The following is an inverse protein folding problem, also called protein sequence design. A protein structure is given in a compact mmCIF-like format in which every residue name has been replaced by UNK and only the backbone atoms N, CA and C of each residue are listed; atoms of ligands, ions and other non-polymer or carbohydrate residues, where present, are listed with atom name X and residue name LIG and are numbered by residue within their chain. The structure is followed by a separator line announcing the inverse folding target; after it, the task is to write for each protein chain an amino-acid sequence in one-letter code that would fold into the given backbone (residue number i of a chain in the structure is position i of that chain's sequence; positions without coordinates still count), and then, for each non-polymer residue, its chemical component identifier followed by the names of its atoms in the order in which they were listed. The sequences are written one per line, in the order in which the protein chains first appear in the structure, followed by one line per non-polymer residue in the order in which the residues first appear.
data_IF_432296754713
#
_entry.id   IF_432296754713
#
_cell.length_a   1.000
_cell.length_b   1.000
_cell.length_c   1.000
_cell.angle_alpha   90.00
_cell.angle_beta   90.00
_cell.angle_gamma   90.00
#
_symmetry.space_group_name_H-M   'P 1'
#
loop_
_entity.id
_entity.type
_entity.pdbx_description
1 polymer ?
#
# COMPACT_ATOMS: atom_id res chain seq x y z
N UNK A 1 11.85 31.65 -78.42
CA UNK A 1 12.31 32.64 -77.67
C UNK A 1 11.28 32.47 -76.72
N UNK A 2 11.53 32.61 -75.86
CA UNK A 2 12.44 32.86 -74.51
C UNK A 2 12.53 31.88 -72.89
N UNK A 3 13.31 31.75 -72.63
CA UNK A 3 13.48 31.20 -71.14
C UNK A 3 13.46 32.00 -70.16
N UNK A 4 12.89 31.88 -69.47
CA UNK A 4 13.12 32.05 -67.84
C UNK A 4 12.68 31.00 -66.61
N UNK A 5 13.43 30.36 -65.96
CA UNK A 5 13.83 29.51 -64.82
C UNK A 5 13.71 30.67 -63.30
N UNK A 6 12.91 30.57 -62.56
CA UNK A 6 12.80 30.77 -61.29
C UNK A 6 12.60 29.69 -60.63
N UNK A 7 13.67 29.49 -60.05
CA UNK A 7 14.22 28.68 -58.76
C UNK A 7 14.24 29.45 -57.22
N UNK A 8 13.09 29.23 -56.96
CA UNK A 8 12.73 29.77 -55.25
C UNK A 8 13.21 28.90 -54.16
N UNK A 9 14.20 28.88 -53.76
CA UNK A 9 14.92 28.52 -52.36
C UNK A 9 13.87 28.69 -51.13
N UNK A 10 12.69 27.96 -50.61
CA UNK A 10 12.36 28.33 -49.38
C UNK A 10 12.57 27.62 -48.11
N UNK A 11 13.20 27.65 -47.35
CA UNK A 11 13.85 26.82 -46.25
C UNK A 11 12.59 26.28 -45.15
N UNK A 12 13.57 25.17 -45.27
CA UNK A 12 12.40 24.41 -44.49
C UNK A 12 12.84 24.74 -42.87
N UNK A 13 11.87 25.12 -41.98
CA UNK A 13 11.95 25.53 -41.00
C UNK A 13 12.12 24.47 -39.90
N UNK A 14 12.95 23.80 -39.35
CA UNK A 14 13.54 22.67 -38.38
C UNK A 14 13.07 23.73 -36.64
N UNK A 15 11.53 23.37 -36.89
CA UNK A 15 10.90 23.42 -35.72
C UNK A 15 11.76 22.83 -34.90
N UNK A 16 12.83 23.37 -33.65
CA UNK A 16 13.09 22.10 -32.70
C UNK A 16 11.87 22.44 -31.60
N UNK A 17 11.21 21.19 -31.49
CA UNK A 17 10.18 21.11 -30.28
C UNK A 17 11.41 20.76 -29.29
N UNK A 18 11.86 21.29 -28.27
CA UNK A 18 11.73 21.37 -27.39
C UNK A 18 11.07 20.37 -26.37
N UNK A 19 10.92 19.21 -26.69
CA UNK A 19 10.48 18.43 -25.24
C UNK A 19 11.10 18.87 -24.19
N UNK A 20 10.60 19.53 -23.48
CA UNK A 20 10.93 19.88 -22.20
C UNK A 20 10.48 18.64 -21.58
N UNK A 21 11.44 18.09 -20.87
CA UNK A 21 11.24 16.95 -20.20
C UNK A 21 10.06 16.59 -19.24
N UNK A 22 9.07 16.02 -19.14
CA UNK A 22 8.11 16.33 -18.11
C UNK A 22 9.25 15.67 -16.68
N UNK A 23 9.80 16.28 -15.56
CA UNK A 23 9.72 15.59 -14.63
C UNK A 23 8.52 15.00 -14.46
N UNK A 24 8.67 13.81 -14.07
CA UNK A 24 7.76 13.20 -13.84
C UNK A 24 7.49 13.31 -11.87
N UNK A 25 6.59 13.94 -11.22
CA UNK A 25 6.92 14.38 -9.82
C UNK A 25 7.33 12.95 -9.14
N UNK A 26 8.26 12.78 -8.22
CA UNK A 26 8.62 11.15 -7.73
C UNK A 26 8.11 10.79 -6.62
N UNK A 27 7.65 9.62 -6.61
CA UNK A 27 6.88 9.50 -5.91
C UNK A 27 8.18 9.44 -4.35
N UNK A 28 7.20 9.57 -3.14
CA UNK A 28 7.88 9.87 -2.03
C UNK A 28 7.34 9.37 -1.25
N UNK A 29 8.26 8.48 0.27
CA UNK A 29 7.71 7.39 1.21
C UNK A 29 7.69 8.38 2.45
N UNK A 30 6.94 7.79 3.33
CA UNK A 30 6.32 7.94 4.37
C UNK A 30 7.36 6.74 5.54
N UNK A 31 6.91 6.51 6.97
CA UNK A 31 7.45 6.12 7.88
C UNK A 31 6.38 4.14 7.72
N UNK A 32 7.63 3.94 8.03
CA UNK A 32 7.25 1.71 7.82
C UNK A 32 7.55 0.91 8.52
N UNK A 33 7.20 0.17 9.19
CA UNK A 33 7.90 -0.89 9.79
C UNK A 33 7.15 -2.04 8.93
N UNK A 34 8.39 -3.26 8.71
CA UNK A 34 8.47 -4.46 8.17
C UNK A 34 9.21 -5.52 8.56
N UNK A 35 8.72 -6.87 8.46
CA UNK A 35 9.20 -7.88 9.15
C UNK A 35 9.87 -9.02 7.89
N UNK A 36 10.87 -9.22 7.26
CA UNK A 36 10.94 -10.69 6.79
C UNK A 36 12.43 -10.07 5.72
N UNK A 37 12.59 -11.47 4.74
CA UNK A 37 11.81 -12.44 4.69
C UNK A 37 12.09 -13.40 5.43
N UNK A 38 10.74 -13.96 6.13
CA UNK A 38 10.88 -15.29 7.18
C UNK A 38 11.25 -16.25 5.86
N UNK A 39 12.20 -17.75 6.64
CA UNK A 39 12.32 -19.01 6.20
C UNK A 39 11.40 -19.85 6.24
N UNK A 40 9.90 -19.51 6.32
CA UNK A 40 8.97 -20.20 6.56
C UNK A 40 7.95 -19.08 5.39
N UNK A 41 6.57 -19.55 5.00
CA UNK A 41 6.01 -18.97 4.52
C UNK A 41 4.55 -18.32 5.66
N UNK A 42 4.21 -16.89 5.23
CA UNK A 42 3.06 -16.77 6.32
C UNK A 42 1.79 -16.87 5.18
N UNK A 43 0.70 -17.63 6.39
CA UNK A 43 -0.17 -18.59 6.06
C UNK A 43 -1.42 -17.30 6.24
N UNK A 44 -1.25 -16.68 8.00
CA UNK A 44 -2.13 -15.37 7.98
C UNK A 44 -1.63 -14.38 8.74
N UNK A 45 -1.97 -13.51 7.84
CA UNK A 45 -1.58 -12.09 8.78
C UNK A 45 -3.05 -11.18 9.11
N UNK A 46 -2.73 -10.59 10.34
CA UNK A 46 -3.94 -10.06 10.86
C UNK A 46 -3.55 -8.62 11.68
N UNK A 47 -4.45 -7.65 11.65
CA UNK A 47 -3.77 -6.14 12.47
C UNK A 47 -4.83 -5.37 11.90
N UNK A 48 -4.89 -4.44 12.87
CA UNK A 48 -6.05 -3.27 13.00
C UNK A 48 -5.18 -1.96 12.76
N UNK A 49 -6.42 -1.42 11.94
CA UNK A 49 -5.54 -0.18 11.50
C UNK A 49 -6.19 1.49 11.77
N UNK A 50 -5.83 2.18 13.11
CA UNK A 50 -6.50 3.20 13.06
C UNK A 50 -5.87 4.34 12.33
N UNK A 51 -6.44 4.86 11.25
CA UNK A 51 -5.20 5.44 10.18
C UNK A 51 -5.18 6.88 10.30
N UNK A 52 -5.77 7.28 11.29
CA UNK A 52 -5.82 9.42 11.73
C UNK A 52 -6.75 9.59 10.28
N UNK A 53 -6.74 10.78 10.61
CA UNK A 53 -7.72 11.28 9.76
C UNK A 53 -6.96 12.15 8.31
N UNK A 54 -7.61 11.64 6.86
CA UNK A 54 -7.33 11.46 6.20
C UNK A 54 -6.87 13.01 5.42
N UNK A 55 -6.16 13.91 4.86
CA UNK A 55 -5.85 15.12 3.66
C UNK A 55 -6.53 15.58 3.27
N UNK A 56 -7.40 16.90 4.06
CA UNK A 56 -8.47 17.24 3.84
C UNK A 56 -8.73 18.26 2.17
N UNK A 57 -7.35 18.06 1.72
CA UNK A 57 -7.30 18.26 0.17
C UNK A 57 -6.00 17.51 -0.20
N UNK A 58 -6.10 16.61 -1.47
CA UNK A 58 -5.07 15.99 -1.70
C UNK A 58 -5.19 16.28 -3.59
N UNK A 59 -3.71 16.08 -3.65
CA UNK A 59 -3.24 16.98 -4.55
C UNK A 59 -2.90 15.64 -5.83
N UNK A 60 -2.36 14.53 -5.53
CA UNK A 60 -1.91 13.17 -6.38
C UNK A 60 -2.80 11.82 -5.57
N UNK A 61 -2.08 10.75 -5.48
CA UNK A 61 -2.58 9.56 -4.40
C UNK A 61 -1.26 9.56 -3.70
N UNK A 62 -2.30 9.66 -2.18
CA UNK A 62 -1.61 9.45 -0.67
C UNK A 62 -2.22 7.62 0.05
N UNK A 63 -1.81 7.09 -0.51
CA UNK A 63 -1.87 5.52 0.71
C UNK A 63 -1.17 5.51 1.89
N UNK A 64 -2.22 5.09 2.09
CA UNK A 64 -1.34 4.39 3.49
C UNK A 64 -1.83 2.56 3.61
N UNK A 65 -0.76 1.66 3.92
CA UNK A 65 -1.07 -0.11 3.73
C UNK A 65 -0.59 -0.62 4.80
N UNK A 66 -1.39 -1.92 5.50
CA UNK A 66 -0.20 -2.91 5.29
C UNK A 66 -0.13 -4.12 4.17
N UNK A 67 0.27 -5.12 4.21
CA UNK A 67 0.47 -5.86 3.12
C UNK A 67 1.61 -6.73 3.00
N UNK A 68 1.26 -7.78 2.35
CA UNK A 68 2.73 -9.14 2.06
C UNK A 68 3.30 -9.19 0.97
N UNK A 69 4.40 -9.68 0.93
CA UNK A 69 5.31 -10.01 -0.17
C UNK A 69 5.94 -10.95 -0.62
N UNK A 70 5.41 -11.66 -2.10
CA UNK A 70 6.40 -12.71 -1.96
C UNK A 70 7.48 -12.69 -2.51
N UNK A 71 8.10 -11.23 -2.41
CA UNK A 71 9.41 -10.73 -3.03
C UNK A 71 9.78 -11.13 -4.63
N UNK A 72 8.40 -11.52 -5.25
CA UNK A 72 8.76 -11.51 -6.75
C UNK A 72 7.90 -10.86 -7.55
N UNK A 73 7.41 -9.56 -6.75
CA UNK A 73 6.53 -8.61 -7.58
C UNK A 73 5.04 -8.93 -6.99
N UNK A 74 4.34 -9.72 -6.67
CA UNK A 74 2.90 -9.53 -5.69
C UNK A 74 3.54 -9.21 -4.49
N UNK A 75 2.39 -7.61 -4.13
CA UNK A 75 2.06 -7.24 -3.20
C UNK A 75 0.27 -7.83 -2.59
N UNK A 76 -0.13 -8.63 -1.49
CA UNK A 76 -1.31 -8.75 -1.19
C UNK A 76 -1.75 -7.88 0.06
N UNK A 77 -2.69 -6.69 -0.33
CA UNK A 77 -2.65 -5.16 0.69
C UNK A 77 -4.01 -5.10 0.85
N UNK A 78 -3.69 -4.63 1.93
CA UNK A 78 -5.13 -3.42 1.67
C UNK A 78 -5.20 -1.92 1.62
N UNK A 79 -5.20 -1.14 0.89
CA UNK A 79 -4.77 0.20 0.39
C UNK A 79 -6.01 0.86 1.58
N UNK A 80 -5.68 2.04 2.09
CA UNK A 80 -6.43 3.31 2.31
C UNK A 80 -5.78 4.37 1.40
N UNK A 81 -6.83 5.03 0.64
CA UNK A 81 -6.22 5.97 -0.08
C UNK A 81 -7.20 7.25 -0.06
N UNK A 82 -6.34 8.07 -0.59
CA UNK A 82 -6.49 9.69 -0.56
C UNK A 82 -6.24 9.97 -2.09
N UNK A 83 -7.23 10.34 -2.65
CA UNK A 83 -7.32 10.95 -3.63
C UNK A 83 -7.81 12.95 -4.39
N UNK A 84 -7.48 13.42 -5.00
CA UNK A 84 -8.34 14.95 -5.49
C UNK A 84 -9.61 14.27 -5.42
N UNK A 85 -10.01 13.35 -5.82
CA UNK A 85 -11.09 12.60 -5.87
C UNK A 85 -11.76 11.50 -5.42
N UNK A 86 -12.51 11.21 -4.31
CA UNK A 86 -13.16 10.71 -2.99
C UNK A 86 -14.65 9.50 -3.94
N UNK A 87 -14.99 9.97 -4.27
CA UNK A 87 -16.26 9.74 -4.52
C UNK A 87 -16.73 8.43 -5.42
N UNK A 88 -15.10 7.85 -6.03
CA UNK A 88 -15.81 6.23 -6.24
C UNK A 88 -15.68 5.31 -4.96
N UNK A 89 -15.39 5.91 -3.81
CA UNK A 89 -15.79 5.38 -2.50
C UNK A 89 -16.49 5.32 -1.78
N UNK A 90 -17.63 6.65 -2.28
CA UNK A 90 -18.76 7.70 -1.24
C UNK A 90 -17.99 7.58 0.18
N UNK A 91 -15.95 7.97 0.22
CA UNK A 91 -16.32 9.08 0.80
C UNK A 91 -16.01 10.45 1.03
N UNK A 92 -15.80 11.07 2.07
CA UNK A 92 -16.33 12.41 2.56
C UNK A 92 -14.74 13.29 2.94
N UNK A 93 -14.72 14.57 3.33
CA UNK A 93 -13.74 15.34 3.40
C UNK A 93 -13.15 15.13 4.69
N UNK A 94 -11.79 14.03 4.74
CA UNK A 94 -11.32 13.85 5.79
C UNK A 94 -11.27 12.12 5.92
N UNK A 95 -12.10 11.48 5.29
CA UNK A 95 -12.12 10.26 5.24
C UNK A 95 -11.07 9.42 4.56
N UNK A 96 -10.81 8.13 4.38
CA UNK A 96 -9.79 7.31 3.48
C UNK A 96 -11.42 6.43 2.55
N UNK A 97 -10.60 6.07 1.82
CA UNK A 97 -10.91 4.92 0.80
C UNK A 97 -10.65 3.99 1.19
N UNK A 98 -10.84 2.58 1.33
CA UNK A 98 -10.40 1.19 2.24
C UNK A 98 -10.71 0.34 0.82
N UNK A 99 -10.16 -0.32 0.47
CA UNK A 99 -9.56 -1.13 -0.22
C UNK A 99 -8.92 -2.60 0.00
N UNK A 100 -9.28 -3.98 0.10
CA UNK A 100 -8.58 -5.11 -0.26
C UNK A 100 -8.01 -4.86 -1.67
N UNK A 101 -7.23 -5.48 -1.73
CA UNK A 101 -5.70 -5.41 -3.05
C UNK A 101 -4.73 -6.02 -3.50
N UNK A 102 -4.17 -6.06 -4.47
CA UNK A 102 -3.41 -7.05 -4.84
C UNK A 102 -2.11 -6.37 -6.35
N UNK A 103 -1.33 -6.06 -5.70
CA UNK A 103 -0.31 -5.50 -6.91
C UNK A 103 0.72 -6.48 -7.34
N UNK A 104 0.94 -6.24 -8.57
CA UNK A 104 1.15 -7.20 -9.34
C UNK A 104 2.16 -6.81 -10.75
N UNK A 105 2.49 -7.53 -11.69
CA UNK A 105 3.04 -7.27 -12.95
C UNK A 105 1.20 -7.17 -13.80
N UNK A 106 0.69 -7.31 -13.38
CA UNK A 106 -0.71 -6.47 -14.20
C UNK A 106 -0.79 -5.32 -13.65
N UNK A 107 -0.21 -4.59 -13.12
CA UNK A 107 -1.02 -3.21 -11.82
C UNK A 107 -1.72 -3.82 -10.89
N UNK A 108 -2.57 -2.86 -10.36
CA UNK A 108 -3.46 -2.87 -9.75
C UNK A 108 -4.86 -3.70 -9.73
N UNK A 109 -5.42 -4.69 -9.08
CA UNK A 109 -6.49 -5.57 -8.80
C UNK A 109 -7.31 -5.25 -7.36
N UNK A 110 -8.46 -4.65 -7.53
CA UNK A 110 -8.87 -4.22 -6.55
C UNK A 110 -10.40 -4.77 -6.01
N UNK A 111 -10.79 -5.31 -4.42
CA UNK A 111 -11.76 -5.74 -4.23
C UNK A 111 -13.10 -3.86 -4.50
N UNK A 112 -14.43 -4.54 -3.73
CA UNK A 112 -14.73 -3.32 -3.32
C UNK A 112 -14.58 -2.44 -2.15
N UNK A 113 -15.01 -0.79 -2.46
CA UNK A 113 -14.43 -0.16 -1.71
C UNK A 113 -15.24 0.74 -0.87
N UNK A 114 -14.43 1.18 0.04
CA UNK A 114 -16.01 1.62 1.57
C UNK A 114 -14.90 3.27 1.99
N UNK A 115 -15.92 4.20 2.63
CA UNK A 115 -15.49 5.44 3.34
C UNK A 115 -14.82 5.20 5.04
N UNK A 116 -13.85 5.35 5.01
CA UNK A 116 -13.51 4.96 6.70
C UNK A 116 -13.32 6.21 7.25
N UNK A 117 -13.37 6.65 8.17
CA UNK A 117 -13.34 7.59 9.04
C UNK A 117 -11.58 7.27 10.09
N UNK A 118 -10.98 8.63 10.43
CA UNK A 118 -9.76 8.51 10.87
C UNK A 118 -9.39 7.90 12.35
N UNK A 119 -10.78 8.16 13.14
CA UNK A 119 -11.00 7.34 14.35
C UNK A 119 -11.38 5.92 14.49
N UNK A 120 -11.89 4.96 13.28
CA UNK A 120 -12.23 3.98 12.76
C UNK A 120 -11.23 2.88 12.77
N UNK A 121 -11.80 2.23 14.12
CA UNK A 121 -10.84 0.49 13.64
C UNK A 121 -11.20 -0.21 12.50
N UNK A 122 -9.89 -0.22 11.69
CA UNK A 122 -10.11 -1.10 10.39
C UNK A 122 -9.35 -2.62 10.82
N UNK A 123 -10.13 -3.85 10.93
CA UNK A 123 -9.54 -4.94 11.13
C UNK A 123 -9.50 -5.50 9.89
N UNK A 124 -7.87 -6.28 9.20
CA UNK A 124 -7.40 -6.35 7.97
C UNK A 124 -7.28 -8.16 8.45
N UNK A 125 -7.24 -8.76 7.49
CA UNK A 125 -6.92 -9.99 7.79
C UNK A 125 -6.64 -10.71 6.28
N UNK A 126 -6.01 -10.93 6.10
CA UNK A 126 -4.94 -12.06 5.11
C UNK A 126 -4.82 -13.26 5.41
N UNK A 127 -5.75 -14.44 4.32
CA UNK A 127 -5.49 -15.75 4.78
C UNK A 127 -5.12 -16.58 3.15
N UNK A 128 -4.32 -17.17 3.25
CA UNK A 128 -3.64 -18.19 2.72
C UNK A 128 -4.84 -19.49 2.72
N UNK A 129 -5.19 -19.99 1.32
CA UNK A 129 -6.85 -20.68 1.28
C UNK A 129 -5.93 -22.46 1.03
N UNK A 130 -6.86 -23.28 1.60
CA UNK A 130 -6.27 -24.54 1.69
C UNK A 130 -5.82 -25.07 0.06
N UNK A 131 -6.02 -24.23 -1.24
CA UNK A 131 -5.37 -24.44 -1.91
C UNK A 131 -3.67 -24.10 -2.66
N UNK A 132 -3.55 -23.30 -1.09
CA UNK A 132 -2.36 -23.09 -1.20
C UNK A 132 -1.60 -21.90 -2.43
N UNK A 133 -2.96 -21.43 -2.93
CA UNK A 133 -2.40 -20.37 -3.70
C UNK A 133 -3.23 -19.04 -3.40
N UNK A 134 -4.59 -19.48 -3.62
CA UNK A 134 -5.15 -17.77 -3.09
C UNK A 134 -5.11 -17.45 -2.28
N UNK A 135 -5.28 -16.10 -1.68
CA UNK A 135 -5.26 -15.08 -0.89
C UNK A 135 -6.22 -14.82 -0.72
N UNK A 136 -7.05 -14.83 0.58
CA UNK A 136 -8.31 -14.22 0.61
C UNK A 136 -7.41 -12.82 1.81
N UNK A 137 -8.13 -11.95 1.28
CA UNK A 137 -8.78 -10.97 1.83
C UNK A 137 -10.40 -9.83 2.64
N UNK A 138 -10.21 -9.85 3.84
CA UNK A 138 -11.40 -9.49 4.48
C UNK A 138 -10.96 -8.09 5.67
N UNK A 139 -11.44 -7.12 5.10
CA UNK A 139 -11.32 -5.96 5.87
C UNK A 139 -12.81 -5.81 6.43
N UNK A 140 -12.68 -5.38 7.74
CA UNK A 140 -13.90 -4.93 8.63
C UNK A 140 -13.99 -3.62 9.46
N UNK A 141 -14.88 -2.76 9.62
CA UNK A 141 -14.86 -2.22 11.08
C UNK A 141 -14.64 -3.59 12.03
N UNK A 142 -13.53 -3.34 12.78
CA UNK A 142 -13.63 -3.21 13.72
C UNK A 142 -14.52 -4.03 15.66
N UNK A 143 -15.17 -3.04 15.49
CA UNK A 143 -15.97 -2.32 16.71
C UNK A 143 -17.58 -3.51 16.06
N UNK A 144 -17.86 -2.90 14.61
CA UNK A 144 -19.07 -3.82 14.28
C UNK A 144 -19.06 -4.64 13.89
N UNK A 145 -17.89 -5.38 13.10
CA UNK A 145 -18.30 -6.39 12.27
C UNK A 145 -18.67 -6.29 11.33
N UNK A 146 -19.04 -4.85 10.48
CA UNK A 146 -19.42 -4.09 8.94
C UNK A 146 -18.29 -4.81 7.83
N UNK A 147 -18.41 -5.20 7.09
CA UNK A 147 -17.67 -5.66 5.38
C UNK A 147 -17.40 -4.51 4.90
N UNK A 148 -16.10 -3.89 4.88
CA UNK A 148 -15.58 -2.34 4.28
C UNK A 148 -14.92 -3.00 2.63
N UNK A 149 -14.68 -4.01 3.02
CA UNK A 149 -13.56 -4.63 2.13
C UNK A 149 -13.69 -6.28 1.52
N UNK A 150 -13.44 -7.26 0.72
CA UNK A 150 -13.16 -8.38 0.71
C UNK A 150 -12.48 -8.56 -0.77
N UNK A 151 -11.57 -9.35 -1.04
CA UNK A 151 -10.83 -9.84 -2.44
C UNK A 151 -10.11 -11.11 -2.29
N UNK A 152 -10.05 -11.77 -2.87
CA UNK A 152 -9.92 -13.14 -3.22
C UNK A 152 -9.07 -12.99 -4.40
N UNK A 153 -7.89 -13.83 -4.91
CA UNK A 153 -7.25 -13.67 -6.09
C UNK A 153 -5.80 -14.96 -5.68
N UNK A 154 -5.85 -15.75 -6.89
CA UNK A 154 -4.08 -16.34 -6.96
C UNK A 154 -2.91 -15.58 -7.09
N UNK A 155 -2.57 -15.82 -6.14
CA UNK A 155 -1.00 -15.24 -5.82
C UNK A 155 0.12 -15.90 -5.17
N UNK A 156 -0.06 -17.21 -4.95
CA UNK A 156 1.06 -18.33 -4.69
C UNK A 156 1.63 -18.27 -2.96
N UNK A 157 1.92 -19.31 -2.83
CA UNK A 157 1.94 -19.48 -1.00
C UNK A 157 2.50 -18.57 -0.34
N UNK A 158 4.00 -18.24 -1.59
CA UNK A 158 5.08 -17.95 -0.80
C UNK A 158 5.67 -16.21 -0.23
N UNK A 159 4.59 -16.14 0.13
CA UNK A 159 4.54 -14.31 1.36
C UNK A 159 5.31 -14.66 2.47
N UNK A 160 6.52 -14.02 1.97
CA UNK A 160 7.72 -13.94 3.22
C UNK A 160 7.74 -13.04 3.89
N UNK A 161 7.05 -11.47 3.28
CA UNK A 161 7.52 -10.61 4.43
C UNK A 161 6.36 -9.69 4.64
N UNK A 162 5.65 -8.97 5.67
CA UNK A 162 5.01 -8.47 6.19
C UNK A 162 5.29 -7.09 6.47
N UNK A 163 4.43 -5.28 6.06
CA UNK A 163 5.36 -4.64 6.45
C UNK A 163 3.82 -3.34 6.36
N UNK A 164 3.93 -2.54 6.62
CA UNK A 164 3.19 -1.12 6.76
C UNK A 164 4.12 -0.31 6.09
N UNK A 165 3.31 1.00 4.96
CA UNK A 165 3.89 1.78 4.55
C UNK A 165 2.77 3.42 4.20
N UNK A 166 3.76 4.14 3.91
CA UNK A 166 3.21 5.45 3.36
C UNK A 166 3.31 5.80 2.48
N UNK A 167 2.48 5.77 0.94
CA UNK A 167 3.58 6.36 0.11
C UNK A 167 2.56 7.56 -0.85
N UNK A 168 3.03 8.23 -1.26
CA UNK A 168 3.14 9.80 -1.76
C UNK A 168 3.07 9.90 -3.32
N UNK A 169 2.26 9.49 -3.96
CA UNK A 169 2.65 9.38 -5.60
C UNK A 169 2.05 10.50 -6.33
N UNK A 170 2.65 11.16 -7.39
CA UNK A 170 1.70 11.93 -8.62
C UNK A 170 1.56 13.32 -7.97
N UNK A 171 3.05 13.73 -6.89
CA UNK A 171 2.87 15.19 -6.42
C UNK A 171 1.49 14.90 -5.51
N UNK A 172 1.64 14.30 -4.86
CA UNK A 172 0.60 14.32 -3.61
C UNK A 172 1.21 15.19 -2.19
N UNK A 173 -0.60 15.90 -2.29
CA UNK A 173 0.15 16.53 -0.56
C UNK A 173 0.60 15.14 0.55
N UNK A 174 1.94 15.53 1.33
CA UNK A 174 2.23 14.49 1.85
C UNK A 174 1.85 14.65 3.31
N UNK A 175 1.40 15.63 3.73
CA UNK A 175 0.89 15.86 4.94
C UNK A 175 0.01 14.66 5.22
N UNK A 176 -0.11 13.81 5.97
CA UNK A 176 -0.92 13.02 6.82
C UNK A 176 -0.88 13.12 8.48
N UNK A 177 -2.06 12.65 9.08
CA UNK A 177 -1.91 12.33 10.51
C UNK A 177 -1.42 11.35 10.98
N UNK A 178 -1.02 10.57 11.82
CA UNK A 178 -0.55 9.46 12.56
C UNK A 178 -1.15 8.76 12.16
N UNK A 179 -0.84 7.59 12.03
CA UNK A 179 -1.33 6.40 12.37
C UNK A 179 -0.60 5.14 12.90
N UNK A 180 -1.80 4.31 13.31
CA UNK A 180 -1.48 3.25 14.43
C UNK A 180 -1.94 1.94 14.11
N UNK A 181 -1.23 1.07 13.56
CA UNK A 181 -1.46 -0.66 13.52
C UNK A 181 -1.65 -1.16 15.25
N UNK A 182 -2.41 -2.05 15.24
CA UNK A 182 -2.99 -2.47 16.66
C UNK A 182 -3.11 -3.71 16.66
N UNK A 183 -2.35 -5.02 17.49
CA UNK A 183 -2.43 -6.26 17.55
C UNK A 183 -2.49 -6.88 16.08
N UNK A 184 -0.90 -6.49 15.71
CA UNK A 184 -0.75 -7.47 14.56
C UNK A 184 -0.03 -9.07 14.90
N UNK A 185 -0.78 -9.47 14.10
CA UNK A 185 0.04 -11.09 14.68
C UNK A 185 -0.19 -11.70 13.22
N UNK A 186 1.16 -12.23 13.01
CA UNK A 186 1.68 -12.89 11.95
C UNK A 186 1.91 -14.42 12.09
N UNK A 187 0.96 -14.91 11.19
CA UNK A 187 1.12 -16.79 11.71
C UNK A 187 1.87 -17.22 10.39
N UNK A 188 3.11 -18.19 10.67
CA UNK A 188 3.81 -18.97 9.60
C UNK A 188 3.31 -20.73 9.21
N UNK A 189 3.65 -21.45 8.14
CA UNK A 189 3.73 -22.28 7.93
C UNK A 189 4.33 -23.53 8.64
N UNK A 190 4.96 -23.41 9.08
CA UNK A 190 6.19 -23.87 9.70
C UNK A 190 7.43 -22.26 10.50
N UNK A 191 7.88 -23.08 12.07
CA UNK A 191 8.26 -22.30 12.73
C UNK A 191 9.65 -21.30 12.11
N UNK A 192 10.06 -20.27 12.57
CA UNK A 192 10.98 -19.44 12.50
C UNK A 192 11.69 -18.13 13.06
N UNK A 193 12.25 -19.40 14.24
CA UNK A 193 12.68 -18.03 15.83
C UNK A 193 13.60 -16.87 15.25
N UNK A 194 13.61 -16.99 13.90
CA UNK A 194 14.34 -15.98 13.54
C UNK A 194 14.00 -14.74 13.14
N UNK A 195 12.56 -14.77 12.59
CA UNK A 195 12.05 -13.86 11.57
C UNK A 195 12.11 -12.86 12.38
N UNK A 196 11.84 -12.62 14.11
CA UNK A 196 11.62 -11.24 14.90
C UNK A 196 12.88 -10.46 14.44
N UNK A 197 14.35 -10.97 14.23
CA UNK A 197 15.35 -10.48 13.91
C UNK A 197 15.43 -9.37 12.96
N UNK A 198 14.63 -9.97 11.96
CA UNK A 198 14.57 -9.03 10.43
C UNK A 198 14.01 -8.01 10.67
N UNK A 199 13.02 -7.69 12.03
CA UNK A 199 12.49 -6.04 12.12
C UNK A 199 13.27 -4.83 11.28
N UNK A 200 12.46 -4.03 10.95
CA UNK A 200 12.94 -2.90 10.50
C UNK A 200 11.96 -1.83 10.17
N UNK A 201 12.55 -0.90 10.48
CA UNK A 201 12.03 0.59 10.29
C UNK A 201 12.57 1.83 9.95
N UNK A 202 11.78 2.56 9.34
CA UNK A 202 11.56 3.78 8.48
C UNK A 202 11.23 5.14 8.73
N UNK A 203 12.17 6.24 8.18
CA UNK A 203 10.87 7.46 8.54
C UNK A 203 10.81 8.08 10.39
N UNK A 204 10.89 7.70 11.19
CA UNK A 204 10.58 7.54 12.69
C UNK A 204 9.88 6.56 12.76
N UNK A 205 9.10 5.61 12.42
CA UNK A 205 8.46 4.56 12.55
C UNK A 205 8.50 3.85 13.61
N UNK A 206 7.82 3.66 14.73
CA UNK A 206 8.08 3.03 16.32
C UNK A 206 7.33 1.49 15.84
N UNK A 207 7.71 0.57 16.74
CA UNK A 207 7.05 -0.39 17.25
C UNK A 207 6.85 -1.13 18.73
N UNK A 208 6.42 -1.62 19.30
CA UNK A 208 6.31 -2.42 20.55
C UNK A 208 5.55 -3.47 20.67
N UNK A 209 6.23 -4.08 21.77
CA UNK A 209 5.86 -5.46 22.08
C UNK A 209 6.07 -6.84 20.57
N UNK A 210 6.85 -6.67 20.24
CA UNK A 210 7.59 -7.46 19.20
C UNK A 210 7.50 -9.00 20.11
N UNK A 211 6.91 -10.00 20.21
CA UNK A 211 6.87 -11.40 20.50
C UNK A 211 7.01 -12.28 19.74
N UNK A 212 7.25 -13.65 20.02
CA UNK A 212 6.88 -15.04 19.51
C UNK A 212 6.07 -15.84 20.72
N UNK A 213 5.67 -16.65 19.98
CA UNK A 213 5.30 -17.99 20.32
C UNK A 213 5.37 -19.29 19.35
N UNK A 214 4.86 -20.52 19.94
CA UNK A 214 4.81 -22.08 18.99
C UNK A 214 5.97 -22.41 18.38
N UNK A 215 7.18 -21.64 19.17
CA UNK A 215 8.61 -21.88 18.99
C UNK A 215 9.11 -21.20 17.52
N UNK A 216 8.42 -19.68 17.23
CA UNK A 216 8.46 -18.63 16.27
C UNK A 216 7.61 -19.00 15.11
N UNK A 217 6.22 -19.40 15.44
CA UNK A 217 5.44 -19.94 14.51
C UNK A 217 4.37 -19.10 14.14
N UNK A 218 3.94 -18.27 15.70
CA UNK A 218 3.59 -17.34 15.67
C UNK A 218 4.09 -16.16 16.14
N UNK A 219 3.86 -14.71 15.35
CA UNK A 219 4.67 -13.39 15.71
C UNK A 219 3.63 -12.81 16.07
N UNK A 220 3.90 -11.92 17.06
CA UNK A 220 3.13 -10.59 17.43
C UNK A 220 3.66 -9.44 17.69
N UNK A 221 2.85 -8.14 17.03
CA UNK A 221 3.27 -6.75 17.54
C UNK A 221 2.34 -6.09 18.49
N UNK A 222 2.07 -5.45 19.55
CA UNK A 222 1.22 -4.92 20.13
C UNK A 222 0.37 -3.46 19.37
N UNK A 223 1.53 -2.60 19.08
CA UNK A 223 1.18 -1.26 18.33
C UNK A 223 2.37 -1.71 17.54
N UNK A 224 2.28 -0.64 16.52
CA UNK A 224 3.03 -0.17 14.84
C UNK A 224 2.49 1.39 14.90
N UNK A 225 3.56 2.19 14.84
CA UNK A 225 3.01 3.75 15.18
C UNK A 225 4.10 4.57 13.80
N UNK A 226 3.20 4.84 13.01
CA UNK A 226 3.84 5.70 11.93
C UNK A 226 3.37 7.04 12.20
N UNK A 227 4.81 8.34 12.62
CA UNK A 227 4.43 9.05 12.52
C UNK A 227 3.80 10.16 11.65
N UNK A 228 3.22 11.31 11.87
CA UNK A 228 2.54 12.55 11.06
C UNK A 228 3.80 12.70 9.97
N UNK A 229 3.49 12.78 8.66
CA UNK A 229 4.45 13.73 7.77
C UNK A 229 3.63 15.07 7.55
N UNK A 230 4.78 15.89 7.61
CA UNK A 230 4.01 17.41 7.77
C UNK A 230 4.57 18.08 6.09
#
# INVERSE_FOLDING_TARGET
MHFSTLTTLAAAFIGTSVASPQVSARDSWGGSVSLGPTKSTIVKAVTTIIPGVAPSTQNGMLTVWPGMSNGTGHLVQTTLESWPDNSWCGAKKGEWCVRASLFGSFGQLDGPASPVRGDQKVKIVYTLLSDKDTWRQEVTDADTGKSLSSFEYKSGPYMRGYGTGTECNNNCSPTIAEQRYINTEITLAGADPTFGNTIATAQKATYKGLTSSQGGKVWKISEIRIPKMV
#
